data_IF_676344862612
#
_entry.id   IF_676344862612
#
_cell.length_a   1.000
_cell.length_b   1.000
_cell.length_c   1.000
_cell.angle_alpha   90.00
_cell.angle_beta   90.00
_cell.angle_gamma   90.00
#
_symmetry.space_group_name_H-M   'P 1'
#
loop_
_entity.id
_entity.type
_entity.pdbx_description
1 polymer ?
#
# COMPACT_ATOMS: atom_id res chain seq x y z
N UNK A 1 22.46 -8.21 31.21
CA UNK A 1 21.09 -9.07 30.96
C UNK A 1 20.22 -8.27 30.04
N UNK A 2 20.41 -8.03 28.70
CA UNK A 2 18.80 -7.37 28.41
C UNK A 2 18.36 -8.42 27.77
N UNK A 3 16.60 -8.14 27.97
CA UNK A 3 16.04 -8.47 27.77
C UNK A 3 15.68 -8.56 25.94
N UNK A 4 15.99 -9.49 25.29
CA UNK A 4 15.32 -9.07 23.83
C UNK A 4 14.06 -9.08 23.76
N UNK A 5 13.41 -7.83 23.64
CA UNK A 5 11.89 -7.73 24.15
C UNK A 5 11.54 -8.24 22.52
N UNK A 6 10.53 -9.13 22.26
CA UNK A 6 10.05 -9.92 21.45
C UNK A 6 9.05 -9.23 20.79
N UNK A 7 9.27 -8.19 19.34
CA UNK A 7 8.38 -7.33 19.08
C UNK A 7 7.54 -7.92 18.19
N UNK A 8 6.51 -7.93 17.63
CA UNK A 8 4.83 -8.47 16.71
C UNK A 8 5.56 -7.34 15.63
N UNK A 9 5.29 -8.27 14.52
CA UNK A 9 5.18 -7.34 13.07
C UNK A 9 3.85 -8.01 12.63
N UNK A 10 3.70 -7.08 11.51
CA UNK A 10 2.43 -7.14 10.62
C UNK A 10 2.60 -6.79 9.55
N UNK A 11 3.00 -7.49 8.00
CA UNK A 11 2.90 -7.10 7.00
C UNK A 11 1.84 -7.72 6.24
N UNK A 12 1.47 -6.81 5.36
CA UNK A 12 0.16 -7.04 4.53
C UNK A 12 0.45 -6.72 3.25
N UNK A 13 0.83 -7.52 2.17
CA UNK A 13 0.78 -7.26 0.80
C UNK A 13 -0.51 -7.36 0.08
N UNK A 14 -0.86 -6.66 -0.56
CA UNK A 14 -2.28 -6.89 -1.45
C UNK A 14 -1.95 -6.85 -2.83
N UNK A 15 -1.78 -7.39 -4.04
CA UNK A 15 -1.40 -7.10 -5.16
C UNK A 15 -2.91 -6.63 -5.84
N UNK A 16 -2.05 -5.55 -6.73
CA UNK A 16 -3.23 -5.29 -7.72
C UNK A 16 -3.90 -5.68 -8.81
N UNK A 17 -5.11 -6.04 -9.26
CA UNK A 17 -5.71 -6.21 -9.93
C UNK A 17 -4.14 -6.03 -11.55
N UNK A 18 -4.94 -6.76 -12.74
CA UNK A 18 -3.71 -6.22 -13.85
C UNK A 18 -4.69 -4.69 -14.57
N UNK A 19 -3.68 -4.21 -14.89
CA UNK A 19 -4.33 -2.49 -15.03
C UNK A 19 -4.75 -1.43 -14.39
N UNK A 20 -4.85 -1.75 -12.89
CA UNK A 20 -5.18 -1.52 -11.84
C UNK A 20 -3.69 -0.44 -11.07
N UNK A 21 -2.88 -0.28 -11.94
CA UNK A 21 -2.01 0.47 -11.03
C UNK A 21 -2.04 1.82 -10.40
N UNK A 22 -2.55 2.59 -11.59
CA UNK A 22 -3.03 3.80 -11.38
C UNK A 22 -4.12 4.17 -10.09
N UNK A 23 -5.07 3.41 -10.18
CA UNK A 23 -5.69 3.57 -8.72
C UNK A 23 -4.94 2.93 -7.65
N UNK A 24 -4.21 2.06 -7.93
CA UNK A 24 -3.41 1.60 -6.47
C UNK A 24 -2.37 2.46 -6.16
N UNK A 25 -1.47 2.93 -7.00
CA UNK A 25 -0.60 3.96 -6.71
C UNK A 25 -1.72 5.10 -5.78
N UNK A 26 -2.82 5.73 -6.51
CA UNK A 26 -3.21 6.79 -6.23
C UNK A 26 -4.14 6.65 -4.27
N UNK A 27 -4.26 4.96 -4.26
CA UNK A 27 -4.66 4.91 -3.08
C UNK A 27 -3.62 4.34 -2.11
N UNK A 28 -2.37 4.26 -2.19
CA UNK A 28 -1.26 4.15 -1.75
C UNK A 28 -1.07 5.77 -1.19
N UNK A 29 -0.95 6.34 -2.21
CA UNK A 29 -0.94 8.32 -2.36
C UNK A 29 -1.44 8.28 -1.08
N UNK A 30 -2.81 8.27 -0.69
CA UNK A 30 -3.72 8.49 -0.08
C UNK A 30 -3.72 7.68 1.73
N UNK A 31 -3.41 6.83 1.48
CA UNK A 31 -3.66 6.03 2.63
C UNK A 31 -2.15 6.33 3.57
N UNK A 32 -1.05 7.05 2.44
CA UNK A 32 -0.44 7.42 3.67
C UNK A 32 -0.61 7.82 4.99
N UNK A 33 -0.78 9.15 4.78
CA UNK A 33 -0.92 10.16 5.74
C UNK A 33 -1.72 9.59 6.66
N UNK A 34 -3.51 9.09 6.82
CA UNK A 34 -4.19 8.13 7.86
C UNK A 34 -3.72 7.16 8.54
N UNK A 35 -2.72 6.45 7.73
CA UNK A 35 -2.12 5.33 8.29
C UNK A 35 -1.55 5.05 9.36
N UNK A 36 -0.18 6.02 8.65
CA UNK A 36 0.42 6.77 9.48
C UNK A 36 -0.14 7.43 11.13
N UNK A 37 -0.94 8.50 10.96
CA UNK A 37 -1.41 9.27 11.90
C UNK A 37 -2.63 8.44 12.84
N UNK A 38 -3.48 7.50 12.35
CA UNK A 38 -3.89 6.54 13.11
C UNK A 38 -3.44 5.62 13.94
N UNK A 39 -2.17 4.55 13.15
CA UNK A 39 -1.35 3.71 13.65
C UNK A 39 0.02 4.03 14.34
N UNK A 40 0.48 5.15 14.09
CA UNK A 40 1.73 5.78 14.60
C UNK A 40 1.38 6.77 15.82
N UNK A 41 0.98 7.90 15.62
CA UNK A 41 0.39 8.79 16.58
C UNK A 41 -0.85 8.58 17.26
N UNK A 42 -1.91 8.18 17.03
CA UNK A 42 -3.28 8.26 17.87
C UNK A 42 -2.93 6.78 18.59
N UNK A 43 -2.92 5.86 18.54
CA UNK A 43 -2.78 4.47 18.38
C UNK A 43 -1.47 4.19 19.10
N UNK A 44 -0.55 4.98 18.90
CA UNK A 44 0.64 4.75 19.39
C UNK A 44 1.46 3.13 19.15
N UNK A 45 0.91 2.31 18.34
CA UNK A 45 1.24 0.94 17.93
C UNK A 45 2.58 0.48 17.22
N UNK A 46 3.37 1.36 16.79
CA UNK A 46 4.41 0.76 16.78
C UNK A 46 5.55 2.11 16.49
N UNK A 47 6.85 1.09 16.59
CA UNK A 47 8.66 1.94 16.15
C UNK A 47 8.45 2.34 14.62
N UNK A 48 7.40 1.40 13.68
CA UNK A 48 7.76 1.31 12.22
C UNK A 48 6.13 0.91 12.28
N UNK A 49 6.00 2.05 10.97
CA UNK A 49 4.50 2.35 10.21
C UNK A 49 4.92 2.36 8.86
N UNK A 50 4.57 1.89 7.72
CA UNK A 50 4.65 2.17 6.76
C UNK A 50 3.41 1.74 5.70
N UNK A 51 3.43 2.49 4.74
CA UNK A 51 1.82 2.09 3.86
C UNK A 51 2.70 2.75 2.30
N UNK A 52 2.99 1.87 1.52
CA UNK A 52 3.17 1.89 0.39
C UNK A 52 3.49 1.51 -0.94
N UNK A 53 2.78 1.60 -1.84
CA UNK A 53 3.04 0.56 -3.32
C UNK A 53 4.57 0.05 -3.20
N UNK A 54 4.59 -1.11 -3.79
CA UNK A 54 5.51 -2.60 -4.34
C UNK A 54 5.48 -2.95 -5.49
N UNK A 55 6.55 -2.82 -6.28
CA UNK A 55 6.49 -4.17 -7.32
C UNK A 55 7.31 -5.09 -7.12
N UNK A 56 6.74 -6.23 -7.07
CA UNK A 56 7.79 -7.23 -7.10
C UNK A 56 7.71 -8.74 -8.10
N UNK A 57 8.87 -8.55 -8.48
CA UNK A 57 8.71 -9.90 -10.02
C UNK A 57 7.64 -9.14 -10.46
N UNK A 58 7.55 -8.25 -11.30
CA UNK A 58 6.31 -7.42 -11.64
C UNK A 58 5.10 -7.41 -11.75
N UNK A 59 4.75 -7.81 -10.44
CA UNK A 59 3.20 -7.47 -9.68
C UNK A 59 3.43 -6.61 -8.94
N UNK A 60 2.83 -5.22 -9.40
CA UNK A 60 2.40 -3.85 -8.52
C UNK A 60 1.43 -4.62 -7.21
N UNK A 61 1.94 -4.15 -5.89
CA UNK A 61 0.81 -4.08 -5.13
C UNK A 61 0.93 -2.91 -4.22
N UNK A 62 0.61 -3.26 -2.81
CA UNK A 62 0.22 -1.87 -1.40
C UNK A 62 0.82 -2.86 -1.17
N UNK A 63 2.22 -2.52 -0.11
CA UNK A 63 2.87 -2.88 0.69
C UNK A 63 2.15 -2.25 2.52
N UNK A 64 1.88 -2.74 3.03
CA UNK A 64 1.41 -2.34 4.46
C UNK A 64 2.37 -2.93 6.13
N UNK A 65 2.77 -2.44 6.51
CA UNK A 65 3.53 -2.82 7.58
C UNK A 65 3.65 -1.90 8.83
N UNK A 66 3.40 -2.63 10.16
CA UNK A 66 3.70 -2.28 11.79
C UNK A 66 4.40 -3.11 12.03
N UNK A 67 5.34 -2.84 12.89
CA UNK A 67 5.77 -3.64 14.03
C UNK A 67 5.86 -2.60 15.55
N UNK A 68 4.89 -3.67 16.41
CA UNK A 68 4.58 -3.18 17.46
C UNK A 68 5.39 -3.85 19.17
N UNK A 69 5.78 -2.83 19.70
CA UNK A 69 6.50 -3.61 21.28
C UNK A 69 4.91 -4.25 22.11
N UNK A 70 3.96 -4.08 21.96
CA UNK A 70 2.76 -4.37 22.50
C UNK A 70 1.46 -5.09 21.71
N UNK A 71 1.08 -4.54 21.19
CA UNK A 71 -0.02 -4.95 20.20
C UNK A 71 0.18 -6.50 19.24
N UNK A 72 -0.88 -7.00 19.57
CA UNK A 72 -1.10 -8.30 18.98
C UNK A 72 -0.83 -8.43 17.41
N UNK A 73 -0.26 -9.25 16.54
CA UNK A 73 -0.64 -9.21 15.02
C UNK A 73 -2.51 -8.83 14.50
N UNK A 74 -3.27 -9.93 15.77
CA UNK A 74 -4.33 -9.60 14.91
C UNK A 74 -5.07 -8.28 15.47
N UNK A 75 -4.45 -7.75 16.56
CA UNK A 75 -5.33 -6.63 17.37
C UNK A 75 -4.30 -5.44 16.11
N UNK A 76 -3.64 -5.41 15.27
CA UNK A 76 -3.17 -4.64 14.27
C UNK A 76 -3.77 -5.07 13.33
N UNK A 77 -3.70 -6.20 12.64
CA UNK A 77 -4.88 -6.29 11.53
C UNK A 77 -6.15 -5.97 11.70
N UNK A 78 -7.02 -5.85 13.42
CA UNK A 78 -8.52 -5.34 13.63
C UNK A 78 -8.58 -3.87 12.86
N UNK A 79 -6.88 -2.84 13.60
CA UNK A 79 -7.26 -1.31 13.32
C UNK A 79 -6.75 -1.22 11.93
N UNK A 80 -5.80 -1.79 11.16
CA UNK A 80 -5.89 -1.78 9.94
C UNK A 80 -7.03 -1.52 8.39
N UNK A 81 -7.85 -2.62 9.57
CA UNK A 81 -9.21 -2.89 8.40
C UNK A 81 -10.27 -1.83 8.80
N UNK A 82 -10.18 -1.73 10.13
CA UNK A 82 -10.92 -0.71 10.52
C UNK A 82 -10.90 0.40 9.80
N UNK A 83 -9.48 1.30 9.67
CA UNK A 83 -8.45 2.45 8.85
C UNK A 83 -9.26 2.38 7.19
N UNK A 84 -8.88 0.96 6.88
CA UNK A 84 -9.30 0.57 5.19
C UNK A 84 -10.91 0.73 4.88
N UNK A 85 -11.61 0.41 5.99
CA UNK A 85 -13.14 0.03 5.81
C UNK A 85 -13.63 2.13 5.94
N UNK A 86 -13.07 2.59 6.90
CA UNK A 86 -13.42 3.91 7.25
C UNK A 86 -12.58 4.49 5.75
N UNK A 87 -11.76 4.50 5.21
CA UNK A 87 -11.18 5.10 3.70
C UNK A 87 -12.16 4.43 2.77
N UNK A 88 -12.89 3.44 2.33
CA UNK A 88 -13.56 3.01 1.76
C UNK A 88 -15.37 3.73 1.62
N UNK A 89 -15.19 4.28 3.11
CA UNK A 89 -16.54 4.81 3.17
C UNK A 89 -16.38 6.52 2.88
N UNK A 90 -15.33 6.85 3.02
CA UNK A 90 -15.03 8.51 2.73
C UNK A 90 -15.09 9.03 1.69
N UNK A 91 -16.28 9.09 1.04
CA UNK A 91 -16.15 10.55 -0.10
C UNK A 91 -15.20 11.75 -0.28
N UNK A 92 -14.01 11.52 -0.42
CA UNK A 92 -13.05 12.65 -0.17
C UNK A 92 -12.46 13.09 -1.73
N UNK A 93 -12.86 14.49 -2.50
CA UNK A 93 -12.30 15.05 -3.28
C UNK A 93 -10.80 14.89 -3.21
N UNK A 94 -10.09 14.34 -4.27
CA UNK A 94 -9.33 13.34 -4.60
C UNK A 94 -8.22 14.36 -5.54
N UNK A 95 -9.27 15.42 -6.58
CA UNK A 95 -8.18 16.31 -7.34
C UNK A 95 -7.02 16.08 -6.98
N UNK A 96 -6.76 17.43 -5.73
CA UNK A 96 -5.68 17.68 -5.77
C UNK A 96 -4.32 16.62 -5.35
N UNK A 97 -4.85 15.46 -4.60
CA UNK A 97 -4.02 13.84 -4.63
C UNK A 97 -3.71 13.39 -5.74
N UNK A 98 -4.48 13.61 -6.66
CA UNK A 98 -4.18 12.84 -7.81
C UNK A 98 -3.18 13.45 -9.14
N UNK A 99 -3.35 14.98 -8.68
CA UNK A 99 -2.19 16.09 -9.43
C UNK A 99 -1.15 15.77 -8.88
N UNK A 100 -1.24 15.93 -7.64
CA UNK A 100 0.37 15.62 -6.45
C UNK A 100 1.03 14.25 -7.30
N UNK A 101 -0.19 13.43 -7.25
CA UNK A 101 0.86 11.83 -7.75
C UNK A 101 0.95 12.03 -8.96
N UNK A 102 0.55 12.10 -9.92
CA UNK A 102 0.74 12.58 -11.28
C UNK A 102 1.98 13.43 -11.89
N UNK A 103 1.70 14.33 -11.15
CA UNK A 103 3.19 15.42 -11.27
C UNK A 103 4.80 14.53 -10.75
N UNK A 104 4.18 13.24 -9.79
CA UNK A 104 6.02 13.03 -9.16
C UNK A 104 6.33 12.06 -11.11
N UNK A 105 5.67 11.51 -11.77
CA UNK A 105 5.82 11.30 -13.43
C UNK A 105 6.11 11.65 -14.17
N UNK A 106 6.55 13.38 -13.86
CA UNK A 106 7.40 13.94 -14.88
C UNK A 106 8.54 13.50 -15.50
N UNK A 107 9.17 12.89 -16.51
CA UNK A 107 10.26 12.61 -16.80
C UNK A 107 11.43 13.74 -16.91
N UNK A 108 11.01 15.06 -16.39
CA UNK A 108 12.34 16.07 -16.47
C UNK A 108 12.25 16.40 -15.05
N UNK A 109 11.37 15.28 -14.13
CA UNK A 109 11.37 15.60 -12.19
C UNK A 109 12.38 14.21 -11.91
N UNK A 110 12.40 13.27 -12.90
CA UNK A 110 12.63 12.12 -12.16
C UNK A 110 14.28 11.75 -12.70
N UNK A 111 14.76 11.03 -11.86
CA UNK A 111 16.53 10.51 -12.63
C UNK A 111 16.20 9.68 -13.61
N UNK A 112 16.94 9.51 -14.45
CA UNK A 112 17.44 8.43 -15.45
C UNK A 112 17.10 7.00 -14.39
N UNK A 113 17.81 7.07 -14.23
CA UNK A 113 17.47 5.69 -13.16
C UNK A 113 16.30 5.62 -12.88
N UNK A 114 15.59 6.38 -12.24
CA UNK A 114 14.05 5.99 -11.78
C UNK A 114 13.29 5.71 -13.09
N UNK A 115 13.77 6.48 -14.23
CA UNK A 115 12.64 6.21 -15.15
C UNK A 115 13.02 4.77 -16.24
N UNK A 116 14.36 4.18 -15.86
CA UNK A 116 14.68 3.05 -16.46
C UNK A 116 13.96 1.92 -15.79
N UNK A 117 14.28 2.39 -14.43
CA UNK A 117 13.47 1.13 -13.01
C UNK A 117 12.22 1.46 -13.39
N UNK A 118 11.41 2.04 -13.47
CA UNK A 118 10.02 2.42 -13.82
C UNK A 118 9.75 1.57 -15.03
N UNK A 119 10.32 2.05 -16.21
CA UNK A 119 10.05 1.50 -17.56
C UNK A 119 9.88 -0.40 -17.71
N UNK A 120 11.43 -0.57 -16.50
CA UNK A 120 11.39 -2.05 -16.44
C UNK A 120 10.97 -3.23 -15.96
N UNK A 121 10.22 -2.36 -14.66
CA UNK A 121 9.34 -2.94 -13.49
C UNK A 121 7.67 -2.59 -14.74
N UNK A 122 7.58 -2.15 -15.62
CA UNK A 122 6.23 -2.15 -16.38
C UNK A 122 6.83 -2.90 -17.63
N UNK A 123 7.22 -2.76 -17.93
CA UNK A 123 7.62 -4.50 -19.10
C UNK A 123 7.36 -5.44 -17.90
N UNK A 124 7.96 -5.71 -17.21
CA UNK A 124 8.01 -6.79 -16.38
C UNK A 124 6.43 -7.26 -15.87
N UNK A 125 5.52 -6.27 -15.99
CA UNK A 125 4.02 -6.39 -15.74
C UNK A 125 3.53 -6.85 -17.01
N UNK A 126 4.23 -6.66 -18.17
CA UNK A 126 3.22 -7.20 -19.30
C UNK A 126 3.04 -6.31 -20.47
N UNK A 127 3.21 -4.58 -20.00
CA UNK A 127 3.47 -3.62 -20.59
C UNK A 127 4.31 -3.53 -21.98
N UNK A 128 4.23 -3.82 -22.68
CA UNK A 128 5.00 -3.68 -24.05
C UNK A 128 5.88 -2.44 -24.13
N UNK A 129 5.13 -1.11 -24.11
CA UNK A 129 5.40 0.35 -24.04
C UNK A 129 5.18 1.10 -22.65
N UNK A 130 6.28 0.71 -22.16
CA UNK A 130 5.77 1.59 -21.01
C UNK A 130 5.69 2.75 -21.15
N UNK A 131 4.76 4.33 -20.87
CA UNK A 131 4.63 5.77 -21.05
C UNK A 131 4.16 6.19 -19.85
N UNK A 132 5.18 7.51 -19.64
CA UNK A 132 4.68 8.36 -18.23
C UNK A 132 3.57 9.03 -18.51
N UNK A 133 3.85 9.83 -19.80
CA UNK A 133 2.71 10.49 -19.70
C UNK A 133 1.45 9.64 -19.90
N UNK A 134 0.67 8.05 -20.19
CA UNK A 134 -0.04 7.46 -19.94
C UNK A 134 0.00 6.77 -18.84
N UNK A 135 0.86 6.69 -18.21
CA UNK A 135 0.85 6.59 -16.57
C UNK A 135 0.13 7.90 -16.05
N UNK A 136 0.37 8.95 -16.17
CA UNK A 136 0.18 10.47 -15.54
C UNK A 136 -1.61 10.38 -15.90
N UNK A 137 -2.38 10.16 -17.16
CA UNK A 137 -3.36 10.28 -17.62
C UNK A 137 -4.21 9.33 -17.07
N UNK A 138 -4.14 8.30 -16.74
CA UNK A 138 -4.65 7.32 -15.87
C UNK A 138 -4.44 7.64 -14.72
N UNK A 139 -3.68 8.26 -13.78
CA UNK A 139 -3.81 8.84 -12.50
C UNK A 139 -4.73 9.63 -12.20
N UNK A 140 -4.74 10.92 -13.25
CA UNK A 140 -5.65 11.87 -13.44
C UNK A 140 -7.22 11.43 -14.10
N UNK A 141 -7.67 10.41 -14.18
CA UNK A 141 -8.75 9.76 -14.55
C UNK A 141 -9.21 8.57 -13.56
N UNK A 142 -8.56 8.60 -12.67
CA UNK A 142 -9.26 7.71 -11.32
C UNK A 142 -10.49 7.99 -11.12
N UNK A 143 -11.33 7.20 -11.15
CA UNK A 143 -12.65 7.50 -11.03
C UNK A 143 -13.09 7.60 -8.90
N UNK A 144 -13.65 8.15 -8.43
CA UNK A 144 -13.71 7.64 -6.90
C UNK A 144 -14.28 6.32 -6.64
N UNK A 145 -15.38 5.63 -7.04
CA UNK A 145 -15.67 4.78 -7.67
C UNK A 145 -14.48 3.49 -7.52
N UNK A 146 -13.79 3.68 -7.96
CA UNK A 146 -12.81 2.79 -8.57
C UNK A 146 -11.37 3.01 -7.51
N UNK A 147 -11.53 3.77 -6.33
CA UNK A 147 -10.47 3.79 -5.20
C UNK A 147 -11.29 2.89 -4.25
N UNK A 148 -12.47 3.27 -4.02
CA UNK A 148 -13.68 2.07 -3.09
C UNK A 148 -13.22 1.20 -3.10
N UNK A 149 -13.17 0.27 -4.24
CA UNK A 149 -13.41 -0.70 -4.87
C UNK A 149 -12.24 -1.44 -4.62
N UNK A 150 -10.82 -0.77 -4.74
CA UNK A 150 -9.64 -1.07 -4.84
C UNK A 150 -9.14 -1.38 -2.94
N UNK A 151 -10.04 -0.17 -1.94
CA UNK A 151 -9.97 -0.35 -0.83
C UNK A 151 -10.58 -1.67 -0.34
N UNK A 152 -11.47 -1.73 -0.74
CA UNK A 152 -12.62 -3.46 -0.29
C UNK A 152 -11.68 -4.15 -0.73
N UNK A 153 -10.99 -4.56 -1.82
CA UNK A 153 -10.22 -5.15 -2.74
C UNK A 153 -9.09 -5.57 -1.53
N UNK A 154 -8.51 -4.94 -0.93
CA UNK A 154 -7.30 -4.90 -0.53
C UNK A 154 -7.64 -5.32 1.17
N UNK A 155 -8.70 -5.31 1.28
CA UNK A 155 -9.90 -6.19 2.88
C UNK A 155 -10.02 -7.34 2.54
N UNK A 156 -9.75 -8.14 1.32
CA UNK A 156 -10.40 -9.27 1.00
C UNK A 156 -9.72 -10.04 0.47
N UNK A 157 -8.33 -9.18 -0.12
CA UNK A 157 -7.73 -10.31 -1.24
C UNK A 157 -5.53 -9.95 -0.43
N UNK A 158 -5.87 -9.46 0.53
CA UNK A 158 -4.64 -9.61 1.24
C UNK A 158 -3.67 -10.92 1.88
N UNK A 159 -2.38 -10.87 1.19
CA UNK A 159 -1.35 -11.91 1.50
C UNK A 159 -1.41 -11.26 3.34
N UNK A 160 -0.77 -12.17 4.33
CA UNK A 160 -0.08 -11.56 5.49
C UNK A 160 0.82 -12.30 5.98
N UNK A 161 1.98 -11.66 6.66
CA UNK A 161 2.76 -11.75 7.08
C UNK A 161 2.88 -11.77 8.64
N UNK A 162 3.09 -12.52 9.71
CA UNK A 162 3.28 -11.92 10.85
C UNK A 162 4.17 -12.51 11.69
N UNK A 163 4.68 -12.01 12.43
CA UNK A 163 6.00 -12.46 13.47
C UNK A 163 5.40 -12.49 14.86
N UNK A 164 4.67 -13.54 14.90
CA UNK A 164 4.52 -14.26 16.97
C UNK A 164 5.90 -14.84 17.52
N UNK A 165 5.74 -14.27 18.59
CA UNK A 165 7.07 -14.35 19.29
C UNK A 165 7.28 -15.85 19.64
N UNK A 166 6.54 -16.89 19.37
CA UNK A 166 6.66 -18.29 19.12
C UNK A 166 6.14 -18.74 17.35
N UNK A 167 6.74 -19.71 17.01
CA UNK A 167 6.51 -20.31 16.23
C UNK A 167 6.06 -19.52 14.76
N UNK A 168 6.34 -19.58 13.39
CA UNK A 168 5.99 -19.27 12.30
C UNK A 168 4.94 -20.21 11.36
N UNK A 169 3.73 -20.34 12.19
CA UNK A 169 2.89 -20.52 11.52
C UNK A 169 2.31 -19.68 10.99
N UNK A 170 2.01 -19.89 9.57
CA UNK A 170 1.05 -19.44 8.50
C UNK A 170 -0.43 -18.70 8.82
N UNK A 171 -1.09 -17.91 9.39
CA UNK A 171 -2.42 -17.03 9.32
C UNK A 171 -2.86 -18.06 7.86
N UNK A 172 -4.47 -18.69 8.04
CA UNK A 172 -5.09 -19.10 7.15
C UNK A 172 -5.87 -18.18 6.32
N UNK A 173 -5.85 -18.10 5.22
CA UNK A 173 -6.53 -17.47 4.19
C UNK A 173 -8.20 -17.25 4.63
N UNK A 174 -8.47 -16.20 4.70
CA UNK A 174 -10.34 -16.27 4.54
C UNK A 174 -10.73 -16.97 3.50
N UNK A 175 -12.11 -17.70 4.09
CA UNK A 175 -12.38 -18.80 2.53
C UNK A 175 -13.18 -17.53 2.37
#
# INVERSE_FOLDING_TARGET
>A
MSTCRRKHALLVFCPAPEGAEAVYRLLAHRLQGPFYQRLRVELQLGYAVFSALRQVHGVTGILLGVQSPSASPASILGHMRSLLCDFSHAQADDADARQALAAQFHETDMSNADVAEWAWQTYLSGVQSPSLSTLQAAILAVEPHALEHAATHVLDNALYLASTPQDSQLLPVAQ
#
